data_IF_503311190356
#
_entry.id   IF_503311190356
#
_cell.length_a   1.000
_cell.length_b   1.000
_cell.length_c   1.000
_cell.angle_alpha   90.00
_cell.angle_beta   90.00
_cell.angle_gamma   90.00
#
_symmetry.space_group_name_H-M   'P 1'
#
loop_
_entity.id
_entity.type
_entity.pdbx_description
1 polymer ?
#
# COMPACT_ATOMS: atom_id res chain seq x y z
N UNK A 1 -52.22 -13.66 -13.60
CA UNK A 1 -51.24 -12.51 -12.54
C UNK A 1 -52.23 -12.32 -11.25
N UNK A 2 -51.21 -12.31 -9.92
CA UNK A 2 -51.05 -11.75 -9.14
C UNK A 2 -50.51 -12.27 -7.63
N UNK A 3 -49.29 -12.45 -7.45
CA UNK A 3 -49.31 -12.74 -5.94
C UNK A 3 -49.25 -11.57 -5.36
N UNK A 4 -50.71 -11.90 -3.74
CA UNK A 4 -50.36 -10.93 -3.11
C UNK A 4 -50.44 -11.64 -1.55
N UNK A 5 -49.87 -10.88 -0.78
CA UNK A 5 -49.35 -11.16 0.74
C UNK A 5 -48.69 -12.30 1.48
N UNK A 6 -47.41 -11.78 1.59
CA UNK A 6 -46.83 -12.16 2.60
C UNK A 6 -46.48 -10.46 3.74
N UNK A 7 -47.41 -10.35 4.14
CA UNK A 7 -47.30 -9.43 5.25
C UNK A 7 -45.73 -9.52 6.26
N UNK A 8 -45.10 -8.52 6.23
CA UNK A 8 -44.24 -8.81 7.42
C UNK A 8 -43.61 -7.48 7.41
N UNK A 9 -43.56 -6.59 8.70
CA UNK A 9 -43.79 -4.92 9.10
C UNK A 9 -42.04 -4.21 9.25
N UNK A 10 -42.41 -2.79 9.26
CA UNK A 10 -41.84 -1.87 8.70
C UNK A 10 -40.33 -1.56 10.19
N UNK A 11 -39.21 -1.79 9.16
CA UNK A 11 -38.11 -1.61 9.87
C UNK A 11 -37.72 0.04 9.57
N UNK A 12 -38.11 0.58 10.61
CA UNK A 12 -37.38 2.10 10.81
C UNK A 12 -35.97 1.51 11.15
N UNK A 13 -35.07 2.25 10.27
CA UNK A 13 -33.68 2.50 10.76
C UNK A 13 -33.59 3.96 9.61
N UNK A 14 -33.45 5.06 10.22
CA UNK A 14 -31.92 5.92 10.01
C UNK A 14 -31.98 6.92 8.83
N UNK A 15 -32.34 7.73 8.90
CA UNK A 15 -31.94 9.18 8.10
C UNK A 15 -30.31 8.65 7.39
N UNK A 16 -30.27 9.03 6.56
CA UNK A 16 -28.83 8.96 5.63
C UNK A 16 -27.97 9.93 6.00
N UNK A 17 -27.04 9.18 6.68
CA UNK A 17 -26.06 9.46 7.10
C UNK A 17 -25.57 8.77 6.20
N UNK A 18 -25.18 9.66 4.73
CA UNK A 18 -24.13 9.70 3.70
C UNK A 18 -22.78 9.81 4.49
N UNK A 19 -22.21 8.87 5.45
CA UNK A 19 -20.19 9.09 5.74
C UNK A 19 -20.23 9.05 4.56
N UNK A 20 -19.57 10.74 3.82
CA UNK A 20 -18.09 11.06 3.70
C UNK A 20 -16.88 9.89 4.15
N UNK A 21 -17.26 8.87 3.20
CA UNK A 21 -15.60 8.33 3.30
C UNK A 21 -14.68 8.63 2.74
N UNK A 22 -13.72 9.99 3.39
CA UNK A 22 -12.67 10.66 3.25
C UNK A 22 -11.72 9.74 3.10
N UNK A 23 -12.13 9.53 1.31
CA UNK A 23 -10.91 8.68 0.52
C UNK A 23 -9.31 8.94 1.28
N UNK A 24 -8.85 8.35 2.01
CA UNK A 24 -7.49 8.21 3.01
C UNK A 24 -6.70 8.74 2.06
N UNK A 25 -6.63 10.42 1.93
CA UNK A 25 -6.02 10.84 1.14
C UNK A 25 -4.52 10.13 1.38
N UNK A 26 -3.89 9.72 0.36
CA UNK A 26 -2.50 9.14 1.04
C UNK A 26 -1.68 9.37 1.95
N UNK A 27 -1.69 9.22 3.08
CA UNK A 27 -0.61 10.10 3.95
C UNK A 27 0.58 10.18 3.69
N UNK A 28 1.03 11.18 3.47
CA UNK A 28 2.39 11.82 3.24
C UNK A 28 3.44 10.24 3.67
N UNK A 29 4.14 9.39 3.20
CA UNK A 29 4.92 8.63 3.91
C UNK A 29 5.89 9.28 4.65
N UNK A 30 6.11 9.28 6.31
CA UNK A 30 6.62 9.70 7.40
C UNK A 30 8.36 10.01 7.41
N UNK A 31 8.64 8.88 6.59
CA UNK A 31 10.15 8.66 5.94
C UNK A 31 10.34 9.05 4.79
N UNK A 32 11.67 9.61 4.28
CA UNK A 32 12.09 9.63 3.10
C UNK A 32 12.23 8.22 2.35
N UNK A 33 11.89 7.64 0.97
CA UNK A 33 12.31 6.32 0.54
C UNK A 33 13.75 5.92 0.79
N UNK A 34 13.89 4.78 0.72
CA UNK A 34 15.15 4.34 0.51
C UNK A 34 15.55 4.03 -1.10
N UNK A 35 16.67 4.38 -1.53
CA UNK A 35 16.83 4.53 -3.08
C UNK A 35 17.57 3.44 -2.97
N UNK A 36 17.35 2.50 -3.97
CA UNK A 36 18.33 0.94 -4.10
C UNK A 36 18.54 1.33 -5.59
N UNK A 37 19.80 1.34 -6.10
CA UNK A 37 20.53 1.79 -7.93
C UNK A 37 20.46 0.42 -8.54
N UNK A 38 19.97 -0.15 -9.60
CA UNK A 38 20.26 -1.15 -9.92
C UNK A 38 20.86 -0.74 -11.18
N UNK A 39 21.81 -1.06 -12.02
CA UNK A 39 22.31 -1.53 -13.68
C UNK A 39 21.17 -2.32 -14.35
N UNK A 40 21.44 -1.81 -15.32
CA UNK A 40 20.64 -1.40 -16.68
C UNK A 40 19.86 -3.14 -16.80
N UNK A 41 20.87 -3.41 -16.65
CA UNK A 41 20.85 -5.59 -17.28
C UNK A 41 20.13 -5.80 -16.32
N UNK A 42 20.15 -5.79 -14.52
CA UNK A 42 19.47 -6.05 -13.80
C UNK A 42 18.55 -5.66 -13.31
N UNK A 43 17.42 -6.30 -13.57
CA UNK A 43 15.75 -5.44 -13.24
C UNK A 43 15.16 -6.11 -12.51
N UNK A 44 15.67 -6.87 -11.17
CA UNK A 44 14.70 -7.43 -10.43
C UNK A 44 13.07 -7.02 -10.47
N UNK A 45 12.42 -7.91 -9.87
CA UNK A 45 10.88 -7.99 -9.56
C UNK A 45 10.88 -7.39 -8.33
N UNK A 46 9.98 -6.52 -8.44
CA UNK A 46 9.47 -5.76 -6.73
C UNK A 46 9.28 -6.83 -5.80
N UNK A 47 8.76 -7.97 -6.26
CA UNK A 47 8.41 -8.92 -5.28
C UNK A 47 9.57 -9.43 -4.47
N UNK A 48 10.96 -9.63 -5.69
CA UNK A 48 12.16 -10.65 -5.24
C UNK A 48 12.69 -9.42 -4.27
N UNK A 49 12.63 -7.67 -4.55
CA UNK A 49 13.44 -7.28 -3.87
C UNK A 49 13.38 -6.79 -2.63
N UNK A 50 11.91 -6.84 -2.33
CA UNK A 50 11.21 -6.89 -1.03
C UNK A 50 11.49 -8.04 -0.22
N UNK A 51 11.06 -9.10 -0.61
CA UNK A 51 11.57 -10.48 0.03
C UNK A 51 13.06 -10.26 0.46
N UNK A 52 13.94 -10.09 -0.71
CA UNK A 52 15.56 -10.23 -0.08
C UNK A 52 16.02 -9.34 0.83
N UNK A 53 15.13 -8.03 0.36
CA UNK A 53 14.96 -6.91 1.61
C UNK A 53 14.51 -7.97 3.69
N UNK A 54 13.72 -7.71 3.39
CA UNK A 54 12.75 -8.44 4.49
C UNK A 54 13.83 -9.48 5.06
N UNK A 55 14.58 -10.14 4.42
CA UNK A 55 15.45 -11.75 5.12
C UNK A 55 16.62 -10.99 5.39
N UNK A 56 17.02 -9.95 4.87
CA UNK A 56 18.30 -9.71 5.02
C UNK A 56 18.39 -8.80 6.03
N UNK A 57 17.27 -7.49 6.10
CA UNK A 57 17.30 -7.18 7.12
C UNK A 57 16.85 -6.86 8.39
N UNK A 58 15.60 -8.36 8.21
CA UNK A 58 15.26 -8.68 9.10
C UNK A 58 13.96 -7.85 9.49
N UNK A 59 13.36 -7.34 8.75
CA UNK A 59 12.19 -6.38 8.57
C UNK A 59 10.65 -6.56 7.86
N UNK A 60 9.99 -6.55 7.90
CA UNK A 60 8.31 -6.79 7.61
C UNK A 60 7.71 -5.32 6.63
N UNK A 61 8.97 -5.37 5.38
CA UNK A 61 8.75 -4.37 4.07
C UNK A 61 7.22 -4.85 3.62
N UNK A 62 6.13 -3.92 2.85
CA UNK A 62 5.32 -4.70 2.57
C UNK A 62 5.16 -4.47 0.63
N UNK A 63 5.86 -2.96 0.60
CA UNK A 63 6.13 -1.82 -0.77
C UNK A 63 7.12 -1.52 -0.82
N UNK A 64 7.46 -1.33 -2.65
CA UNK A 64 8.35 -0.80 -2.87
C UNK A 64 8.03 -0.47 -4.32
N UNK A 65 8.50 0.41 -5.00
CA UNK A 65 8.48 0.58 -6.54
C UNK A 65 9.78 1.34 -6.83
N UNK A 66 9.94 1.13 -8.59
CA UNK A 66 10.42 1.19 -9.56
C UNK A 66 10.11 3.19 -9.75
N UNK A 67 11.42 3.80 -9.16
CA UNK A 67 11.08 5.86 -10.16
C UNK A 67 11.36 5.15 -11.42
N UNK A 68 10.58 6.04 -11.94
CA UNK A 68 10.46 5.91 -13.77
C UNK A 68 11.38 7.37 -13.90
N UNK A 69 13.09 7.08 -13.94
CA UNK A 69 13.78 8.05 -14.38
C UNK A 69 14.98 7.36 -15.23
N UNK A 70 14.69 7.46 -16.37
CA UNK A 70 15.55 7.34 -17.35
C UNK A 70 16.37 6.07 -17.58
N UNK A 71 17.73 5.78 -17.73
CA UNK A 71 18.51 4.79 -18.33
C UNK A 71 18.97 3.76 -16.64
N UNK A 72 18.77 4.72 -15.78
CA UNK A 72 18.85 4.28 -14.26
C UNK A 72 17.55 4.01 -13.54
N UNK A 73 17.34 2.64 -13.93
CA UNK A 73 15.91 2.07 -12.75
C UNK A 73 16.60 2.27 -11.48
N UNK A 74 15.86 2.64 -10.71
CA UNK A 74 15.91 3.37 -9.53
C UNK A 74 14.77 2.52 -8.35
N UNK A 75 15.21 2.18 -7.43
CA UNK A 75 13.80 1.36 -6.79
C UNK A 75 13.44 2.08 -5.47
N UNK A 76 12.59 2.32 -5.30
CA UNK A 76 12.43 3.55 -3.88
C UNK A 76 11.63 2.11 -2.66
N UNK A 77 11.96 1.99 -1.62
CA UNK A 77 11.54 1.71 -0.81
C UNK A 77 10.62 2.40 0.54
N UNK A 78 9.50 2.24 0.82
CA UNK A 78 8.81 2.76 1.62
C UNK A 78 8.78 2.09 3.14
N UNK A 79 9.29 2.63 4.17
CA UNK A 79 8.92 1.96 5.63
C UNK A 79 7.65 2.85 6.42
N UNK A 80 7.29 2.04 7.69
CA UNK A 80 6.35 2.66 7.97
C UNK A 80 6.62 2.87 9.55
N UNK A 81 7.75 2.65 9.75
CA UNK A 81 8.10 2.66 11.43
C UNK A 81 9.39 3.19 11.33
N UNK A 82 10.06 3.65 12.42
CA UNK A 82 11.75 4.44 12.30
C UNK A 82 12.14 3.08 12.36
N UNK A 83 11.96 1.97 13.70
CA UNK A 83 12.95 0.66 13.42
C UNK A 83 13.15 0.15 12.12
N UNK A 84 12.57 0.19 11.25
CA UNK A 84 12.51 -0.41 9.78
C UNK A 84 13.28 0.79 9.35
N UNK A 85 13.13 1.88 9.23
CA UNK A 85 14.07 2.71 8.67
C UNK A 85 15.76 2.76 9.27
N UNK A 86 15.67 3.12 10.90
CA UNK A 86 16.88 2.40 11.38
C UNK A 86 17.39 0.84 10.93
N UNK A 87 16.74 -0.42 10.65
CA UNK A 87 17.40 -1.26 10.20
C UNK A 87 18.05 -1.15 8.67
N UNK A 88 17.72 -0.12 7.90
CA UNK A 88 18.20 -0.27 6.46
C UNK A 88 19.10 1.14 6.59
N UNK A 89 19.59 1.91 7.89
CA UNK A 89 20.94 2.29 7.51
C UNK A 89 21.46 1.74 8.32
#
# INVERSE_FOLDING_TARGET
FNNSDFRQAPYTTKSGSTKNVSNPTARRPSFPPFRITFTADETPSELSIVKDINKHCRISLSYGRYAAAGRNKSFLLYVNSSEQFDRLM
#
